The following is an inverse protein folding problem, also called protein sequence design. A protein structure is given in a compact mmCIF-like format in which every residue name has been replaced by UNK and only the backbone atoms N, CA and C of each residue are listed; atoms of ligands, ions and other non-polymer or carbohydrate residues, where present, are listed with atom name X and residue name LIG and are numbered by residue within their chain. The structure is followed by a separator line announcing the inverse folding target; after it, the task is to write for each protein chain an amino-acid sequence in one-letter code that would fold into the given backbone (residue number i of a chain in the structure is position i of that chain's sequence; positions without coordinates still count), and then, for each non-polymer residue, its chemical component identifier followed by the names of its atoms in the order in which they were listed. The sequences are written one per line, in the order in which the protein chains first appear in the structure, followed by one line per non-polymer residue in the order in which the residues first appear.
data_IF_590519354304
#
_entry.id   IF_590519354304
#
_cell.length_a   1.000
_cell.length_b   1.000
_cell.length_c   1.000
_cell.angle_alpha   90.00
_cell.angle_beta   90.00
_cell.angle_gamma   90.00
#
_symmetry.space_group_name_H-M   'P 1'
#
loop_
_entity.id
_entity.type
_entity.pdbx_description
1 polymer ?
#
# COMPACT_ATOMS: atom_id res chain seq x y z
N UNK A 1 0.27 -6.55 12.44
CA UNK A 1 0.47 -5.57 11.47
C UNK A 1 0.00 -6.15 10.14
N UNK A 2 -0.98 -5.71 10.07
CA UNK A 2 -2.31 -5.78 8.52
C UNK A 2 -1.56 -5.46 7.39
N UNK A 3 -1.01 -5.97 5.80
CA UNK A 3 -1.01 -5.26 4.95
C UNK A 3 -2.15 -4.97 4.32
N UNK A 4 -1.86 -4.19 3.40
CA UNK A 4 -2.94 -3.85 2.44
C UNK A 4 -2.37 -4.42 0.56
N UNK A 5 -3.21 -4.96 -0.28
CA UNK A 5 -3.00 -5.37 -1.35
C UNK A 5 -4.12 -4.95 -1.92
N UNK A 6 -3.32 -4.19 -2.91
CA UNK A 6 -4.44 -2.87 -3.63
C UNK A 6 -3.83 -2.28 -5.25
N UNK A 7 -4.61 -2.28 -6.48
CA UNK A 7 -4.14 -2.02 -7.68
C UNK A 7 -4.56 -0.12 -7.35
N UNK A 8 -3.53 0.68 -8.09
CA UNK A 8 -3.49 1.91 -7.55
C UNK A 8 -4.64 2.39 -8.16
N UNK A 9 -5.54 3.69 -8.07
CA UNK A 9 -6.40 4.26 -8.83
C UNK A 9 -5.80 5.41 -9.62
N UNK A 10 -6.14 5.64 -10.70
CA UNK A 10 -5.61 6.43 -11.48
C UNK A 10 -5.80 7.98 -10.62
N UNK A 11 -4.62 8.98 -10.70
CA UNK A 11 -5.13 10.32 -9.94
C UNK A 11 -6.01 10.87 -11.12
N UNK A 12 -6.44 12.03 -10.07
CA UNK A 12 -7.44 13.03 -10.62
C UNK A 12 -6.70 14.00 -11.58
N UNK A 13 -5.62 14.35 -11.51
CA UNK A 13 -4.80 15.54 -11.36
C UNK A 13 -3.61 15.07 -12.92
N UNK A 14 -3.88 13.87 -13.26
CA UNK A 14 -3.05 13.16 -14.07
C UNK A 14 -3.32 12.40 -15.36
N UNK A 15 -3.38 12.20 -16.45
CA UNK A 15 -4.11 11.40 -17.71
C UNK A 15 -3.14 9.96 -17.70
N UNK A 16 -2.37 10.30 -17.04
CA UNK A 16 -0.68 9.12 -17.07
C UNK A 16 -1.80 8.18 -16.27
N UNK A 17 -1.48 6.72 -17.23
CA UNK A 17 -2.06 5.56 -16.18
C UNK A 17 -0.89 3.93 -15.94
N UNK A 18 0.28 3.97 -16.27
CA UNK A 18 1.42 3.25 -15.76
C UNK A 18 1.22 2.91 -14.47
N UNK A 19 1.32 3.79 -13.35
CA UNK A 19 1.15 3.70 -12.11
C UNK A 19 0.13 2.54 -11.78
N UNK A 20 -1.32 2.04 -11.98
CA UNK A 20 -2.40 1.39 -11.91
C UNK A 20 -2.01 -0.01 -12.64
N UNK A 21 -0.88 -0.17 -12.88
CA UNK A 21 -1.07 -1.50 -13.43
C UNK A 21 -0.74 -2.52 -12.71
N UNK A 22 0.25 -2.54 -11.93
CA UNK A 22 1.02 -3.13 -10.69
C UNK A 22 0.05 -3.29 -9.27
N UNK A 23 -0.13 -4.37 -8.99
CA UNK A 23 -0.34 -4.98 -7.67
C UNK A 23 0.44 -4.23 -6.75
N UNK A 24 0.13 -3.66 -5.61
CA UNK A 24 0.78 -2.85 -4.42
C UNK A 24 0.70 -3.92 -3.19
N UNK A 25 1.46 -4.30 -2.51
CA UNK A 25 1.73 -4.59 -0.99
C UNK A 25 2.04 -3.40 -0.06
N UNK A 26 1.30 -2.34 0.70
CA UNK A 26 1.09 -1.66 1.48
C UNK A 26 1.18 -1.85 3.09
N UNK A 27 2.05 -1.98 3.98
CA UNK A 27 1.95 -2.15 5.70
C UNK A 27 1.06 -0.86 6.06
N UNK A 28 0.02 -1.44 6.44
CA UNK A 28 -0.88 -0.42 7.42
C UNK A 28 0.17 -0.33 8.68
N UNK A 29 0.06 0.95 9.11
CA UNK A 29 0.49 1.66 10.28
C UNK A 29 0.13 1.01 11.46
N UNK A 30 0.89 0.41 12.49
CA UNK A 30 0.26 -0.22 13.56
C UNK A 30 0.23 0.94 14.60
N UNK A 31 1.32 1.76 14.58
CA UNK A 31 1.11 3.01 16.06
C UNK A 31 1.02 4.56 15.32
N UNK A 32 0.47 5.27 16.32
CA UNK A 32 0.14 6.39 16.48
C UNK A 32 1.52 7.04 15.71
N UNK A 33 1.41 8.38 14.69
CA UNK A 33 2.44 9.11 14.55
C UNK A 33 2.97 9.85 16.11
N UNK A 34 4.29 10.23 16.33
CA UNK A 34 4.49 11.32 17.49
C UNK A 34 4.98 12.32 16.97
N UNK A 35 4.64 13.75 17.75
CA UNK A 35 5.68 14.68 17.54
C UNK A 35 6.56 14.86 18.34
N UNK A 36 7.64 15.17 18.08
CA UNK A 36 9.20 15.30 18.45
C UNK A 36 8.47 17.03 19.38
N UNK A 37 8.93 17.08 20.48
CA UNK A 37 8.71 18.48 21.13
C UNK A 37 9.64 19.36 21.53
N UNK A 38 10.82 18.86 20.49
CA UNK A 38 11.46 20.04 20.43
C UNK A 38 11.81 20.99 19.39
N UNK A 39 11.53 20.13 17.97
CA UNK A 39 11.77 20.57 16.51
C UNK A 39 10.18 20.49 16.22
N UNK A 40 9.32 19.77 16.72
CA UNK A 40 8.11 19.42 15.61
C UNK A 40 8.06 18.65 14.57
N UNK A 41 9.08 17.51 14.48
CA UNK A 41 9.12 16.46 13.71
C UNK A 41 8.24 15.60 13.93
N UNK A 42 7.46 14.78 12.89
CA UNK A 42 7.05 13.93 12.78
C UNK A 42 7.29 11.93 12.86
N UNK A 43 7.53 12.09 14.32
CA UNK A 43 8.41 10.42 14.38
C UNK A 43 7.58 9.42 14.31
N UNK A 44 8.15 7.89 13.97
CA UNK A 44 7.29 6.83 14.14
C UNK A 44 8.52 5.97 13.98
N UNK A 45 8.02 5.19 15.14
CA UNK A 45 9.42 3.73 15.16
C UNK A 45 9.26 2.96 14.66
N UNK A 46 7.93 3.00 13.39
CA UNK A 46 7.63 1.87 12.49
C UNK A 46 8.27 1.80 10.92
N UNK A 47 9.46 1.13 10.85
CA UNK A 47 9.71 1.08 9.22
C UNK A 47 9.46 0.62 8.33
N UNK A 48 8.46 -0.75 8.66
CA UNK A 48 7.65 -1.41 7.75
C UNK A 48 6.72 -0.09 6.94
N UNK A 49 6.04 0.95 7.45
CA UNK A 49 5.37 1.46 6.91
C UNK A 49 5.85 2.51 5.79
N UNK A 50 7.48 2.43 5.44
CA UNK A 50 8.12 3.26 4.66
C UNK A 50 7.95 2.38 3.37
N UNK A 51 7.81 0.82 3.16
CA UNK A 51 8.21 -0.28 2.46
C UNK A 51 6.83 -0.34 1.75
N UNK A 52 6.83 -0.34 -0.18
CA UNK A 52 5.80 -0.50 -1.19
C UNK A 52 6.41 -1.55 -1.88
N UNK A 53 5.85 -3.10 -1.48
CA UNK A 53 5.97 -4.31 -2.71
C UNK A 53 5.03 -4.07 -3.82
N UNK A 54 6.05 -4.23 -4.90
CA UNK A 54 4.85 -4.16 -6.52
C UNK A 54 5.04 -5.66 -6.99
N UNK A 55 3.80 -6.19 -7.25
CA UNK A 55 3.83 -7.26 -8.20
C UNK A 55 2.96 -7.10 -9.35
N UNK A 56 2.98 -8.09 -9.94
CA UNK A 56 2.30 -8.05 -11.40
C UNK A 56 0.68 -8.83 -11.42
N UNK A 57 0.80 -9.63 -10.17
CA UNK A 57 -0.62 -10.36 -10.52
C UNK A 57 -1.19 -9.98 -8.81
N UNK A 58 -2.55 -10.32 -7.94
CA UNK A 58 -3.09 -10.28 -7.21
C UNK A 58 -2.38 -11.70 -6.13
N UNK A 59 -2.57 -12.80 -7.07
CA UNK A 59 -2.33 -14.64 -6.23
C UNK A 59 -0.67 -14.20 -5.87
N UNK A 60 0.09 -13.59 -6.58
CA UNK A 60 1.94 -13.18 -5.70
C UNK A 60 2.12 -12.36 -4.94
N UNK A 61 1.11 -11.42 -4.75
CA UNK A 61 0.89 -10.25 -4.10
C UNK A 61 0.44 -11.17 -2.40
N UNK A 62 -0.41 -11.81 -3.15
CA UNK A 62 -1.37 -12.76 -1.61
C UNK A 62 -0.39 -13.98 -1.03
N UNK A 63 0.64 -14.74 -1.87
CA UNK A 63 1.49 -15.80 -1.78
C UNK A 63 2.77 -15.10 -0.49
N UNK A 64 3.12 -14.15 -1.22
CA UNK A 64 4.21 -13.24 -0.18
C UNK A 64 3.53 -13.09 1.20
N UNK A 65 2.04 -12.70 1.23
CA UNK A 65 2.03 -12.52 2.27
C UNK A 65 1.71 -13.57 3.25
N UNK A 66 0.89 -14.50 2.77
CA UNK A 66 0.82 -15.81 3.56
C UNK A 66 2.32 -16.31 3.86
N UNK A 67 3.02 -16.42 3.02
CA UNK A 67 4.20 -17.17 3.15
C UNK A 67 5.42 -16.34 4.20
N UNK A 68 5.29 -14.66 4.37
CA UNK A 68 5.07 -14.14 5.72
C UNK A 68 4.61 -14.24 6.70
N UNK A 69 3.43 -15.55 6.68
CA UNK A 69 2.39 -14.74 8.08
C UNK A 69 2.36 -13.54 8.07
N UNK A 70 1.59 -12.73 7.30
CA UNK A 70 1.54 -11.03 7.52
C UNK A 70 -0.10 -10.93 6.90
N UNK A 71 -0.62 -11.20 7.97
CA UNK A 71 -2.56 -10.81 7.84
C UNK A 71 -2.68 -9.50 6.72
N UNK A 72 -3.40 -9.71 5.51
CA UNK A 72 -3.83 -8.65 4.72
C UNK A 72 -5.12 -8.37 4.67
N UNK A 73 -5.28 -7.51 3.68
CA UNK A 73 -6.80 -6.74 3.46
C UNK A 73 -6.96 -6.69 1.53
N UNK A 74 -7.50 -7.24 0.65
CA UNK A 74 -7.13 -7.11 -0.74
C UNK A 74 -8.59 -6.06 -0.79
N UNK A 75 -7.96 -4.78 -1.65
CA UNK A 75 -9.11 -4.11 -2.39
C UNK A 75 -9.19 -4.55 -3.93
N UNK A 76 -9.88 -4.87 -4.00
CA UNK A 76 -10.40 -4.73 -5.62
C UNK A 76 -10.59 -3.01 -6.82
N UNK A 77 -10.12 -3.46 -7.62
CA UNK A 77 -9.78 -2.32 -8.48
C UNK A 77 -11.01 -1.83 -8.70
N UNK A 78 -11.40 -0.88 -8.85
CA UNK A 78 -12.67 -0.40 -9.84
C UNK A 78 -12.21 0.25 -10.87
N UNK A 79 -12.52 -0.61 -12.06
CA UNK A 79 -12.08 -0.09 -13.50
C UNK A 79 -13.10 1.12 -13.44
N UNK A 80 -13.14 1.93 -14.86
CA UNK A 80 -13.37 3.11 -15.26
C UNK A 80 -14.54 2.18 -16.44
N UNK A 81 -15.42 2.47 -16.48
CA UNK A 81 -16.53 1.97 -17.62
C UNK A 81 -16.25 2.89 -18.92
N UNK A 82 -15.57 1.80 -19.91
CA UNK A 82 -15.63 2.36 -20.87
C UNK A 82 -16.98 3.41 -21.64
N UNK A 83 -16.92 4.12 -22.27
CA UNK A 83 -18.28 4.93 -23.14
C UNK A 83 -18.68 4.13 -24.11
#
# INVERSE_FOLDING_TARGET
MRARIYKPAKTAMSSGTAKTRNWVLEYAQGSSREIDPLMGWTSTSETQTQVKLRFESKDAAINYANEKGIEFEVTEPKPRKAN
#
